data_IF_223042112937
#
_entry.id   IF_223042112937
#
_cell.length_a   1.000
_cell.length_b   1.000
_cell.length_c   1.000
_cell.angle_alpha   90.00
_cell.angle_beta   90.00
_cell.angle_gamma   90.00
#
_symmetry.space_group_name_H-M   'P 1'
#
loop_
_entity.id
_entity.type
_entity.pdbx_description
1 polymer ?
#
# COMPACT_ATOMS: atom_id res chain seq x y z
N UNK A 1 -31.29 28.94 -39.04
CA UNK A 1 -31.90 29.12 -37.88
C UNK A 1 -31.97 27.51 -37.36
N UNK A 2 -31.87 26.70 -36.51
CA UNK A 2 -30.72 26.46 -35.80
C UNK A 2 -30.64 25.28 -35.20
N UNK A 3 -29.43 24.29 -35.53
CA UNK A 3 -29.52 23.21 -34.74
C UNK A 3 -29.28 23.43 -33.22
N UNK A 4 -29.97 22.70 -32.39
CA UNK A 4 -30.00 23.15 -30.94
C UNK A 4 -28.36 21.62 -30.29
N UNK A 5 -27.73 22.63 -30.25
CA UNK A 5 -26.32 21.50 -29.29
C UNK A 5 -26.82 21.47 -28.24
N UNK A 6 -27.38 20.16 -28.12
CA UNK A 6 -27.56 19.97 -26.70
C UNK A 6 -25.65 19.60 -25.74
N UNK A 7 -25.64 20.52 -24.21
CA UNK A 7 -24.71 20.30 -23.99
C UNK A 7 -24.31 18.87 -23.62
N UNK A 8 -23.76 18.61 -23.89
CA UNK A 8 -22.74 16.78 -23.92
C UNK A 8 -22.15 16.90 -22.05
N UNK A 9 -23.37 16.19 -21.63
CA UNK A 9 -23.29 15.83 -19.38
C UNK A 9 -22.19 15.26 -19.65
N UNK A 10 -21.52 15.69 -19.03
CA UNK A 10 -19.98 14.97 -18.22
C UNK A 10 -21.05 13.82 -16.89
N UNK A 11 -20.80 12.90 -17.77
CA UNK A 11 -21.13 12.06 -16.49
C UNK A 11 -20.34 11.46 -16.48
N UNK A 12 -19.86 11.96 -15.00
CA UNK A 12 -18.92 11.20 -14.61
C UNK A 12 -18.27 9.61 -14.23
N UNK A 13 -17.74 9.06 -14.53
CA UNK A 13 -17.52 7.43 -14.08
C UNK A 13 -18.02 7.46 -12.74
N UNK A 14 -18.89 6.87 -11.92
CA UNK A 14 -19.31 6.56 -10.84
C UNK A 14 -18.30 5.20 -10.70
N UNK A 15 -16.81 5.37 -10.21
CA UNK A 15 -16.15 4.15 -9.56
C UNK A 15 -16.64 3.85 -7.97
N UNK A 16 -17.05 2.54 -8.03
CA UNK A 16 -16.90 1.66 -6.38
C UNK A 16 -15.59 0.82 -6.29
N UNK A 17 -14.85 1.01 -5.37
CA UNK A 17 -13.91 0.29 -4.60
C UNK A 17 -14.46 -0.38 -3.72
N UNK A 18 -14.12 -1.79 -3.63
CA UNK A 18 -14.38 -2.77 -2.66
C UNK A 18 -13.05 -3.99 -2.25
N UNK A 19 -13.10 -4.67 -1.56
CA UNK A 19 -12.22 -6.12 -1.27
C UNK A 19 -12.55 -6.32 -0.28
N UNK A 20 -12.51 -7.62 0.58
CA UNK A 20 -12.25 -8.56 1.46
C UNK A 20 -11.02 -9.16 1.83
N UNK A 21 -10.90 -9.10 3.34
CA UNK A 21 -9.87 -8.95 3.56
C UNK A 21 -8.68 -8.48 3.42
N UNK A 22 -7.22 -8.57 2.72
CA UNK A 22 -6.21 -7.67 2.18
C UNK A 22 -6.56 -7.16 1.36
N UNK A 23 -7.97 -7.28 0.26
CA UNK A 23 -8.31 -6.28 -0.77
C UNK A 23 -9.04 -5.26 0.11
N UNK A 24 -9.63 -5.71 1.27
CA UNK A 24 -10.42 -4.36 2.64
C UNK A 24 -9.21 -3.37 2.93
N UNK A 25 -8.26 -4.32 3.20
CA UNK A 25 -6.98 -3.62 3.58
C UNK A 25 -6.44 -2.32 2.76
N UNK A 26 -6.12 -3.04 1.66
CA UNK A 26 -5.75 -2.43 0.28
C UNK A 26 -6.41 -1.00 -0.19
N UNK A 27 -7.56 -1.12 0.18
CA UNK A 27 -8.93 0.25 0.08
C UNK A 27 -9.08 0.69 0.96
N UNK A 28 -9.13 0.28 2.34
CA UNK A 28 -8.70 1.18 3.25
C UNK A 28 -7.11 2.02 3.30
N UNK A 29 -6.18 1.39 2.63
CA UNK A 29 -4.77 2.01 2.78
C UNK A 29 -5.26 3.63 1.62
N UNK A 30 -5.75 3.22 0.74
CA UNK A 30 -6.18 3.79 -0.57
C UNK A 30 -6.93 5.28 0.29
N UNK A 31 -7.94 5.05 0.64
CA UNK A 31 -8.90 5.87 0.75
C UNK A 31 -8.89 6.85 1.78
N UNK A 32 -7.99 5.85 3.12
CA UNK A 32 -8.09 6.24 4.25
C UNK A 32 -8.77 6.13 4.85
N UNK A 33 -9.96 5.69 4.76
CA UNK A 33 -11.28 5.40 5.04
C UNK A 33 -12.04 4.47 5.85
N UNK A 34 -12.25 4.40 6.89
CA UNK A 34 -12.51 3.32 7.77
C UNK A 34 -14.12 2.72 7.45
N UNK A 35 -15.16 3.86 6.60
CA UNK A 35 -16.43 3.00 6.32
C UNK A 35 -16.56 1.96 5.04
N UNK A 36 -15.27 1.68 4.58
CA UNK A 36 -15.14 0.42 3.79
C UNK A 36 -14.46 -0.49 3.97
N UNK A 37 -14.95 -1.68 4.74
CA UNK A 37 -14.39 -2.56 5.47
C UNK A 37 -15.24 -3.88 5.36
N UNK A 38 -15.17 -4.75 4.49
CA UNK A 38 -15.70 -6.40 4.60
C UNK A 38 -14.11 -7.24 4.95
N UNK A 39 -14.03 -7.40 6.84
CA UNK A 39 -12.67 -7.96 7.31
C UNK A 39 -11.75 -7.81 7.23
N UNK A 40 -11.79 -6.29 7.09
CA UNK A 40 -10.23 -5.68 7.06
C UNK A 40 -10.03 -3.98 6.74
N UNK A 41 -9.35 -4.04 7.42
CA UNK A 41 -8.56 -2.23 7.75
C UNK A 41 -6.93 -2.13 7.44
N UNK A 42 -6.83 -0.59 7.61
CA UNK A 42 -6.21 -0.35 7.37
C UNK A 42 -4.93 -0.28 8.54
N UNK A 43 -5.41 -0.55 9.38
CA UNK A 43 -4.75 -0.71 10.80
C UNK A 43 -4.64 -2.71 10.86
N UNK A 44 -5.41 -3.06 9.99
CA UNK A 44 -5.18 -4.83 10.12
C UNK A 44 -3.78 -5.19 10.17
N UNK A 45 -3.22 -5.01 9.31
CA UNK A 45 -1.61 -5.35 9.47
C UNK A 45 -0.41 -4.78 10.45
N UNK A 46 0.67 -5.22 10.68
CA UNK A 46 1.60 -4.94 11.69
C UNK A 46 2.54 -3.90 10.33
N UNK A 47 2.24 -2.91 10.61
CA UNK A 47 3.08 -2.25 9.50
C UNK A 47 4.24 -1.55 10.31
N UNK A 48 5.39 -1.43 9.78
CA UNK A 48 6.82 -1.04 9.90
C UNK A 48 7.50 -0.51 8.79
N UNK A 49 8.66 0.08 9.68
CA UNK A 49 9.42 0.62 8.73
C UNK A 49 10.12 -0.48 7.74
N UNK A 50 10.82 0.48 6.75
CA UNK A 50 11.53 -0.53 5.72
C UNK A 50 12.36 -1.31 6.17
N UNK A 51 13.18 -1.29 6.98
CA UNK A 51 14.54 -2.16 7.84
C UNK A 51 13.66 -3.46 8.45
N UNK A 52 12.46 -2.99 9.10
CA UNK A 52 11.75 -4.31 10.28
C UNK A 52 12.22 -5.57 9.27
N UNK A 53 11.94 -5.90 8.23
CA UNK A 53 11.72 -7.19 7.40
C UNK A 53 13.27 -7.28 6.39
N UNK A 54 13.98 -6.57 6.60
CA UNK A 54 15.55 -6.26 5.93
C UNK A 54 16.12 -7.73 6.26
N UNK A 55 15.93 -8.67 7.19
CA UNK A 55 16.57 -9.97 6.97
C UNK A 55 15.63 -10.96 6.50
N UNK A 56 13.77 -10.76 6.24
CA UNK A 56 13.22 -11.65 5.43
C UNK A 56 13.78 -11.49 3.91
N UNK A 57 13.98 -10.02 3.52
CA UNK A 57 14.57 -9.95 2.34
C UNK A 57 16.24 -10.74 1.88
N UNK A 58 16.85 -10.34 2.89
CA UNK A 58 17.77 -10.74 2.72
C UNK A 58 18.09 -12.51 2.60
N UNK A 59 17.09 -13.40 3.24
CA UNK A 59 17.13 -14.54 3.23
C UNK A 59 15.90 -14.90 1.50
N UNK A 60 15.22 -13.98 1.88
CA UNK A 60 14.68 -14.29 0.08
C UNK A 60 15.97 -14.08 -1.28
N UNK A 61 16.59 -12.95 -1.37
CA UNK A 61 17.27 -12.80 -2.11
C UNK A 61 18.73 -14.29 -1.97
N UNK A 62 19.18 -14.07 -0.58
CA UNK A 62 20.11 -15.55 -0.83
C UNK A 62 19.63 -17.03 -1.27
N UNK A 63 17.89 -17.01 -1.54
CA UNK A 63 17.39 -17.98 -1.74
C UNK A 63 17.20 -18.12 -3.17
N UNK A 64 16.85 -17.22 -3.67
CA UNK A 64 17.07 -17.12 -5.51
C UNK A 64 18.97 -17.85 -5.69
N UNK A 65 18.45 -18.98 -7.10
CA UNK A 65 19.44 -19.53 -7.62
C UNK A 65 20.57 -18.57 -8.37
N UNK A 66 21.89 -18.83 -8.22
CA UNK A 66 23.20 -18.20 -9.00
C UNK A 66 22.87 -16.12 -7.80
N UNK A 67 22.20 -15.74 -7.15
CA UNK A 67 22.24 -14.51 -6.35
C UNK A 67 22.32 -15.00 -4.88
N UNK A 68 23.13 -15.85 -4.52
CA UNK A 68 23.00 -16.48 -3.12
C UNK A 68 24.10 -15.13 -2.64
N UNK A 69 25.49 -14.84 -2.97
CA UNK A 69 26.59 -14.15 -2.54
C UNK A 69 25.75 -12.40 -3.08
N UNK A 70 25.03 -11.94 -3.36
CA UNK A 70 24.52 -10.54 -3.28
C UNK A 70 23.63 -10.00 -2.14
N UNK A 71 23.08 -11.16 -1.46
CA UNK A 71 22.34 -10.87 -0.19
C UNK A 71 23.19 -10.08 1.06
N UNK A 72 24.14 -10.05 0.61
CA UNK A 72 24.71 -9.03 1.18
C UNK A 72 25.26 -7.72 0.96
N UNK A 73 24.93 -7.18 -0.49
CA UNK A 73 24.95 -5.99 -1.65
C UNK A 73 24.46 -4.87 -1.86
N UNK A 74 24.49 -3.92 -1.82
CA UNK A 74 23.55 -2.82 -2.44
C UNK A 74 22.77 -3.36 -4.00
N UNK A 75 23.71 -3.83 -4.45
CA UNK A 75 22.49 -4.27 -5.60
C UNK A 75 21.44 -5.56 -5.80
N UNK A 76 21.01 -5.66 -4.68
CA UNK A 76 20.00 -7.12 -4.99
C UNK A 76 18.79 -6.74 -5.78
N UNK A 77 18.21 -5.71 -5.50
CA UNK A 77 17.02 -5.35 -6.34
C UNK A 77 17.69 -5.29 -7.74
N UNK A 78 18.65 -4.84 -8.72
CA UNK A 78 18.88 -4.87 -9.98
C UNK A 78 19.05 -6.40 -10.83
N UNK A 79 19.57 -7.02 -9.66
CA UNK A 79 19.78 -8.96 -10.57
C UNK A 79 18.62 -8.91 -10.34
N UNK A 80 17.89 -8.74 -9.30
CA UNK A 80 16.73 -9.85 -9.44
C UNK A 80 15.68 -9.53 -10.35
N UNK A 81 15.90 -8.01 -10.58
CA UNK A 81 15.29 -7.47 -12.30
C UNK A 81 15.13 -8.54 -13.49
N UNK A 82 16.97 -9.12 -13.64
CA UNK A 82 17.24 -10.11 -14.54
C UNK A 82 17.04 -11.49 -14.63
N UNK A 83 16.73 -11.71 -13.02
CA UNK A 83 15.90 -13.14 -12.64
C UNK A 83 14.99 -14.10 -13.47
N UNK A 84 15.09 -15.44 -13.28
CA UNK A 84 13.86 -16.02 -14.17
C UNK A 84 13.21 -15.80 -12.98
N UNK A 85 11.70 -15.74 -13.45
CA UNK A 85 10.88 -15.98 -12.33
C UNK A 85 10.59 -17.29 -11.49
N UNK A 86 10.76 -18.45 -12.44
CA UNK A 86 11.17 -19.63 -11.42
C UNK A 86 12.37 -19.84 -10.48
N UNK A 87 13.22 -18.83 -10.71
CA UNK A 87 14.62 -18.62 -9.83
C UNK A 87 14.00 -17.72 -8.28
N UNK A 88 13.23 -16.56 -8.89
CA UNK A 88 12.39 -15.74 -7.94
C UNK A 88 11.64 -16.59 -6.92
N UNK A 89 10.52 -17.42 -7.34
CA UNK A 89 9.60 -18.40 -6.85
C UNK A 89 10.32 -18.74 -5.73
N UNK A 90 11.73 -19.82 -6.14
CA UNK A 90 12.68 -20.76 -5.29
C UNK A 90 12.91 -19.79 -4.02
N UNK A 91 13.64 -18.75 -4.51
CA UNK A 91 13.87 -17.90 -3.15
C UNK A 91 12.56 -17.63 -2.68
N UNK A 92 11.47 -17.40 -3.02
CA UNK A 92 10.51 -17.24 -2.03
C UNK A 92 10.23 -18.36 -1.22
N UNK A 93 10.30 -19.81 -1.80
CA UNK A 93 9.96 -20.94 -0.82
C UNK A 93 10.91 -21.31 0.19
N UNK A 94 12.31 -21.08 -0.10
CA UNK A 94 13.21 -21.39 0.99
C UNK A 94 12.92 -20.08 2.29
N UNK A 95 13.22 -18.95 1.36
CA UNK A 95 12.60 -17.64 2.70
C UNK A 95 11.69 -17.73 3.22
N UNK A 96 10.66 -18.35 3.10
CA UNK A 96 9.08 -19.12 3.69
C UNK A 96 9.87 -20.05 5.01
N UNK A 97 10.43 -20.78 4.85
CA UNK A 97 11.36 -21.67 6.11
C UNK A 97 11.67 -20.69 7.13
N UNK A 98 12.61 -19.59 6.53
CA UNK A 98 12.92 -18.38 7.77
C UNK A 98 12.12 -17.28 7.94
N UNK A 99 11.09 -17.19 7.84
CA UNK A 99 9.98 -16.49 8.09
C UNK A 99 9.77 -16.26 9.71
N UNK A 100 10.23 -14.83 10.17
CA UNK A 100 9.91 -15.13 11.87
C UNK A 100 8.34 -14.43 11.77
N UNK A 101 7.58 -14.07 11.38
CA UNK A 101 6.16 -13.21 10.95
C UNK A 101 5.07 -14.16 10.07
N UNK A 102 3.81 -14.31 10.34
CA UNK A 102 3.20 -15.15 9.63
C UNK A 102 3.21 -14.30 8.00
N UNK A 103 3.14 -12.90 8.57
CA UNK A 103 2.85 -12.06 6.41
C UNK A 103 4.12 -11.29 6.36
N UNK A 104 5.29 -11.52 6.25
CA UNK A 104 6.79 -10.94 6.24
C UNK A 104 6.37 -9.83 4.88
N UNK A 105 5.32 -10.27 3.90
CA UNK A 105 5.15 -9.23 2.45
C UNK A 105 3.90 -8.80 2.64
N UNK A 106 4.27 -7.64 3.53
CA UNK A 106 3.01 -6.49 3.46
C UNK A 106 3.14 -4.81 3.34
N UNK A 107 2.31 -4.06 3.26
CA UNK A 107 2.48 -2.94 3.71
C UNK A 107 3.27 -2.13 4.59
N UNK A 108 4.28 -1.44 4.10
CA UNK A 108 5.39 -0.91 4.58
C UNK A 108 5.22 0.75 5.16
N UNK A 109 5.62 1.00 5.98
CA UNK A 109 5.70 3.10 6.75
C UNK A 109 6.66 3.15 5.36
N UNK A 110 6.86 3.98 3.74
CA UNK A 110 7.51 4.13 3.16
C UNK A 110 7.92 5.39 2.57
N UNK A 111 7.61 6.55 4.16
CA UNK A 111 7.76 7.76 4.53
C UNK A 111 7.33 8.43 3.41
N UNK A 112 7.74 9.83 3.39
CA UNK A 112 7.26 11.34 2.57
C UNK A 112 6.93 10.93 1.52
N UNK A 113 6.50 10.92 0.88
CA UNK A 113 6.29 10.98 -0.87
C UNK A 113 5.95 9.49 -0.73
N UNK A 114 5.94 8.60 -0.15
CA UNK A 114 5.88 7.20 -0.72
C UNK A 114 3.78 6.96 -0.23
N UNK A 115 3.58 5.66 -0.72
CA UNK A 115 2.59 4.80 -0.65
C UNK A 115 1.48 5.34 0.58
N UNK A 116 2.41 4.80 1.32
CA UNK A 116 1.75 4.53 3.21
C UNK A 116 3.28 5.37 4.00
N UNK A 117 3.11 6.85 4.07
CA UNK A 117 3.74 8.36 4.47
C UNK A 117 4.09 7.63 5.79
N UNK A 118 3.14 7.17 7.05
CA UNK A 118 3.19 7.11 8.35
C UNK A 118 2.41 5.97 8.14
N UNK A 119 1.92 5.66 9.70
CA UNK A 119 0.98 5.07 10.60
C UNK A 119 -0.87 5.25 10.52
N UNK A 120 -0.97 4.07 9.60
CA UNK A 120 -2.60 4.50 9.31
C UNK A 120 -3.58 4.89 10.86
N UNK A 121 -3.40 5.38 11.86
CA UNK A 121 -3.74 5.56 12.99
C UNK A 121 -3.51 7.23 12.80
N UNK A 122 -2.39 7.78 11.96
CA UNK A 122 -2.20 8.92 12.61
C UNK A 122 -2.66 9.86 11.32
N UNK A 123 -2.17 9.25 9.90
CA UNK A 123 -3.22 9.36 9.33
C UNK A 123 -4.81 9.65 9.28
N UNK A 124 -5.19 8.63 9.74
CA UNK A 124 -6.88 8.65 10.20
C UNK A 124 -7.02 10.31 10.98
N UNK A 125 -5.84 10.36 11.99
CA UNK A 125 -6.38 11.68 13.43
C UNK A 125 -6.24 12.66 12.14
N UNK A 126 -5.15 12.69 11.48
CA UNK A 126 -4.89 14.03 10.49
C UNK A 126 -5.63 14.36 9.60
N UNK A 127 -6.36 13.09 8.84
CA UNK A 127 -7.57 13.37 7.48
C UNK A 127 -8.74 14.12 8.67
N UNK A 128 -9.34 13.85 10.03
CA UNK A 128 -10.48 13.80 10.59
C UNK A 128 -10.22 15.11 11.08
N UNK A 129 -9.04 15.09 11.87
CA UNK A 129 -9.10 17.08 12.35
C UNK A 129 -8.92 17.69 10.84
N UNK A 130 -8.62 18.00 9.39
CA UNK A 130 -8.53 18.42 8.46
C UNK A 130 -9.53 18.84 8.05
N UNK A 131 -11.07 17.40 8.24
CA UNK A 131 -12.07 17.21 7.84
C UNK A 131 -13.23 18.20 8.72
N UNK A 132 -12.58 18.48 10.08
CA UNK A 132 -13.30 19.48 11.21
C UNK A 132 -13.19 20.94 10.79
N UNK A 133 -11.99 20.93 10.58
CA UNK A 133 -11.53 22.43 10.45
C UNK A 133 -12.42 22.85 8.78
N UNK A 134 -12.43 21.97 7.82
CA UNK A 134 -12.80 22.75 6.38
C UNK A 134 -14.27 22.49 6.90
N UNK A 135 -15.49 22.16 8.38
CA UNK A 135 -16.76 21.79 7.69
C UNK A 135 -16.54 23.35 8.46
N UNK A 136 -15.79 23.51 9.78
CA UNK A 136 -16.36 25.12 10.53
C UNK A 136 -15.84 26.03 9.79
N UNK A 137 -14.57 26.28 8.74
CA UNK A 137 -14.83 27.60 7.90
C UNK A 137 -15.62 27.52 6.70
N UNK A 138 -16.55 26.30 6.03
CA UNK A 138 -17.70 26.42 5.79
C UNK A 138 -18.70 27.12 6.46
N UNK A 139 -19.04 26.58 8.06
CA UNK A 139 -20.29 27.67 8.50
C UNK A 139 -19.78 28.68 8.72
N UNK A 140 -18.47 29.61 9.06
CA UNK A 140 -17.83 30.74 9.37
C UNK A 140 -18.28 31.70 7.84
N UNK A 141 -17.99 30.87 6.96
CA UNK A 141 -17.99 32.30 5.82
C UNK A 141 -20.09 32.13 5.06
N UNK A 142 -20.70 31.10 6.05
CA UNK A 142 -22.18 31.59 5.54
C UNK A 142 -23.01 32.41 6.52
N UNK A 143 -22.18 33.12 7.40
CA UNK A 143 -22.37 33.84 8.29
C UNK A 143 -22.22 35.06 8.08
#
# INVERSE_FOLDING_TARGET
>A
MGARELPALLVGIKVTRFGESTGAVTTAVQLLNPSISNSGSAASPLTYGPLHRQVDWDNFVAGVPGYEKLSSTDNKFECLRSADTTAIFNGLVIAQNEFTEQFPWCPIIDGMGGFMPELPSLLFAKRSLRRYHSSLARICMKG
#
